data_IF_023550466707
#
_entry.id   IF_023550466707
#
_cell.length_a   1.000
_cell.length_b   1.000
_cell.length_c   1.000
_cell.angle_alpha   90.00
_cell.angle_beta   90.00
_cell.angle_gamma   90.00
#
_symmetry.space_group_name_H-M   'P 1'
#
loop_
_entity.id
_entity.type
_entity.pdbx_description
1 polymer ?
#
# COMPACT_ATOMS: atom_id res chain seq x y z
N UNK A 1 -55.96 4.19 9.90
CA UNK A 1 -54.98 4.97 10.51
C UNK A 1 -54.11 4.54 11.35
N UNK A 2 -54.39 4.12 12.79
CA UNK A 2 -53.85 4.01 14.06
C UNK A 2 -52.95 2.89 13.83
N UNK A 3 -53.14 1.50 13.05
CA UNK A 3 -52.73 0.14 12.68
C UNK A 3 -51.43 0.64 12.28
N UNK A 4 -51.69 1.18 10.90
CA UNK A 4 -50.54 1.66 10.04
C UNK A 4 -49.61 2.01 10.91
N UNK A 5 -49.47 2.92 11.43
CA UNK A 5 -48.72 3.68 11.99
C UNK A 5 -47.77 2.47 12.94
N UNK A 6 -48.36 1.97 13.80
CA UNK A 6 -47.55 1.01 14.57
C UNK A 6 -47.16 -0.03 13.30
N UNK A 7 -47.50 -0.41 12.17
CA UNK A 7 -46.74 -1.37 11.41
C UNK A 7 -45.53 -0.61 10.93
N UNK A 8 -45.71 0.42 10.14
CA UNK A 8 -44.55 1.52 10.10
C UNK A 8 -43.67 1.37 10.81
N UNK A 9 -43.79 2.18 12.09
CA UNK A 9 -42.86 2.10 13.41
C UNK A 9 -41.74 0.90 13.59
N UNK A 10 -42.71 -0.20 13.96
CA UNK A 10 -42.75 -1.93 13.80
C UNK A 10 -41.29 -1.97 12.95
N UNK A 11 -41.58 -1.72 11.86
CA UNK A 11 -40.68 -1.74 10.62
C UNK A 11 -39.54 -1.11 10.69
N UNK A 12 -39.80 0.47 10.26
CA UNK A 12 -38.27 0.92 11.29
C UNK A 12 -37.12 0.76 11.89
N UNK A 13 -38.03 0.21 13.38
CA UNK A 13 -36.95 0.06 14.33
C UNK A 13 -36.45 -1.21 14.03
N UNK A 14 -37.38 -2.60 13.44
CA UNK A 14 -36.20 -3.25 12.74
C UNK A 14 -35.26 -3.34 11.67
N UNK A 15 -35.37 -1.94 10.85
CA UNK A 15 -34.63 -1.83 9.69
C UNK A 15 -33.26 -1.00 11.07
N UNK A 16 -33.44 -0.53 11.74
CA UNK A 16 -32.76 0.14 12.30
C UNK A 16 -31.69 -0.79 13.17
N UNK A 17 -32.17 -1.87 13.73
CA UNK A 17 -31.76 -3.27 14.27
C UNK A 17 -30.68 -3.78 13.67
N UNK A 18 -31.24 -4.13 12.46
CA UNK A 18 -30.32 -4.80 11.51
C UNK A 18 -29.14 -3.97 10.59
N UNK A 19 -29.53 -2.70 10.63
CA UNK A 19 -28.24 -1.66 10.31
C UNK A 19 -27.23 -1.60 11.30
N UNK A 20 -27.77 -1.17 12.32
CA UNK A 20 -26.49 -1.43 13.34
C UNK A 20 -26.12 -2.83 13.56
N UNK A 21 -26.80 -4.09 13.23
CA UNK A 21 -25.99 -5.13 13.60
C UNK A 21 -24.99 -5.34 12.41
N UNK A 22 -25.34 -4.91 11.42
CA UNK A 22 -24.34 -4.65 10.35
C UNK A 22 -22.93 -4.41 10.47
N UNK A 23 -23.31 -3.22 10.70
CA UNK A 23 -22.06 -1.76 11.06
C UNK A 23 -21.30 -2.26 12.74
N UNK A 24 -22.36 -3.22 13.07
CA UNK A 24 -21.11 -3.79 14.41
C UNK A 24 -20.48 -4.92 13.93
N UNK A 25 -20.82 -5.73 12.92
CA UNK A 25 -20.36 -6.86 12.24
C UNK A 25 -19.38 -6.87 11.32
N UNK A 26 -19.63 -5.36 10.70
CA UNK A 26 -18.38 -4.87 9.94
C UNK A 26 -16.92 -4.02 10.75
N UNK A 27 -17.83 -3.68 11.88
CA UNK A 27 -16.56 -3.15 13.06
C UNK A 27 -15.20 -4.47 13.89
N UNK A 28 -16.57 -5.33 13.79
CA UNK A 28 -15.66 -6.35 14.36
C UNK A 28 -14.78 -6.91 13.58
N UNK A 29 -15.25 -6.92 12.60
CA UNK A 29 -14.32 -8.31 11.58
C UNK A 29 -13.24 -7.25 11.06
N UNK A 30 -13.26 -5.79 11.08
CA UNK A 30 -12.24 -5.29 10.69
C UNK A 30 -11.04 -5.00 11.94
N UNK A 31 -11.62 -5.27 12.82
CA UNK A 31 -11.02 -4.94 14.05
C UNK A 31 -10.57 -6.75 14.37
N UNK A 32 -10.81 -7.41 14.22
CA UNK A 32 -10.49 -8.64 14.19
C UNK A 32 -9.09 -9.35 13.46
N UNK A 33 -9.23 -8.75 11.80
CA UNK A 33 -8.20 -8.49 10.74
C UNK A 33 -6.85 -7.43 11.28
N UNK A 34 -7.26 -6.42 12.31
CA UNK A 34 -5.83 -5.89 12.42
C UNK A 34 -5.71 -6.35 13.86
N UNK A 35 -6.50 -6.88 14.85
CA UNK A 35 -5.75 -7.85 15.72
C UNK A 35 -5.13 -9.36 15.18
N UNK A 36 -5.54 -9.77 14.40
CA UNK A 36 -5.03 -10.83 13.62
C UNK A 36 -3.47 -10.55 12.57
N UNK A 37 -3.48 -8.61 12.28
CA UNK A 37 -2.22 -8.64 11.53
C UNK A 37 -0.91 -8.25 12.65
N UNK A 38 -1.63 -7.46 13.66
CA UNK A 38 -0.70 -6.86 15.01
C UNK A 38 -0.03 -8.40 16.03
N UNK A 39 -1.15 -9.89 15.56
CA UNK A 39 -0.53 -10.50 16.52
C UNK A 39 0.50 -11.55 15.76
N UNK A 40 0.51 -11.36 14.30
CA UNK A 40 1.33 -11.90 13.71
C UNK A 40 2.75 -11.52 13.52
N UNK A 41 2.92 -9.85 13.80
CA UNK A 41 3.80 -8.85 13.54
C UNK A 41 4.26 -9.32 15.49
N UNK A 42 3.56 -9.07 16.28
CA UNK A 42 4.33 -9.28 17.33
C UNK A 42 4.79 -10.78 17.91
N UNK A 43 4.49 -12.06 17.04
CA UNK A 43 4.82 -13.09 17.38
C UNK A 43 6.35 -13.34 16.18
N UNK A 44 6.22 -12.43 15.34
CA UNK A 44 8.00 -12.20 14.50
C UNK A 44 8.74 -11.75 15.31
N UNK A 45 7.97 -10.70 15.43
CA UNK A 45 9.51 -10.04 16.97
C UNK A 45 9.54 -10.99 18.07
N UNK A 46 8.73 -11.40 18.63
CA UNK A 46 9.11 -12.48 19.65
C UNK A 46 10.29 -13.38 19.55
N UNK A 47 10.32 -13.33 18.36
CA UNK A 47 11.42 -14.36 18.22
C UNK A 47 12.73 -13.75 17.70
N UNK A 48 13.12 -12.00 17.38
CA UNK A 48 14.21 -11.95 17.80
C UNK A 48 14.76 -11.28 18.92
N UNK A 49 15.71 -12.13 19.33
CA UNK A 49 16.12 -11.69 20.61
C UNK A 49 17.52 -10.81 20.49
N UNK A 50 17.65 -10.78 19.84
CA UNK A 50 18.99 -9.96 19.02
C UNK A 50 18.68 -8.55 17.64
N UNK A 51 18.88 -7.81 17.61
CA UNK A 51 19.09 -6.99 16.61
C UNK A 51 20.17 -6.34 16.47
N UNK A 52 21.02 -5.97 15.33
CA UNK A 52 21.23 -4.30 15.14
C UNK A 52 20.99 -3.42 14.82
N UNK A 53 20.43 -2.38 15.66
CA UNK A 53 19.99 -1.09 14.93
C UNK A 53 21.19 -0.39 14.16
N UNK A 54 20.63 0.38 13.36
CA UNK A 54 21.02 0.83 11.58
C UNK A 54 21.17 1.87 11.60
N UNK A 55 19.72 2.89 11.39
CA UNK A 55 19.66 3.80 11.11
C UNK A 55 20.28 4.71 9.98
N UNK A 56 20.05 3.73 8.74
CA UNK A 56 20.75 4.25 7.55
C UNK A 56 19.73 4.77 6.72
N UNK A 57 19.97 5.92 6.18
CA UNK A 57 18.95 6.41 5.14
C UNK A 57 19.38 5.24 3.61
N UNK A 58 18.03 4.65 3.08
CA UNK A 58 18.36 4.38 1.38
C UNK A 58 17.11 4.35 0.81
N UNK A 59 17.27 4.72 -0.43
CA UNK A 59 15.89 4.69 -1.09
C UNK A 59 15.29 3.30 -1.61
N UNK A 60 14.10 3.20 -1.28
CA UNK A 60 13.16 2.55 -1.89
C UNK A 60 12.27 2.77 -3.21
N UNK A 61 12.00 0.85 -3.55
CA UNK A 61 11.10 1.15 -4.78
C UNK A 61 10.62 0.51 -4.88
N UNK A 62 9.06 0.37 -4.90
CA UNK A 62 7.79 -0.94 -4.88
C UNK A 62 7.10 -0.94 -6.15
N UNK A 63 6.95 -2.26 -6.06
CA UNK A 63 6.00 -2.69 -7.07
C UNK A 63 4.26 -2.90 -6.53
N UNK A 64 3.27 -2.32 -6.70
CA UNK A 64 2.01 -3.05 -6.26
C UNK A 64 1.74 -4.14 -7.08
N UNK A 65 0.93 -5.06 -6.39
CA UNK A 65 -0.08 -6.16 -6.85
C UNK A 65 -1.04 -6.01 -8.09
N UNK A 66 0.05 -5.77 -8.85
CA UNK A 66 -1.20 -5.40 -10.65
C UNK A 66 -0.92 -3.92 -10.46
N UNK A 67 -2.13 -3.26 -11.06
CA UNK A 67 -2.30 -1.96 -11.26
C UNK A 67 -3.02 -1.45 -9.96
N UNK A 68 -3.12 -0.29 -9.32
CA UNK A 68 -3.72 0.46 -8.50
C UNK A 68 -4.43 1.34 -9.23
N UNK A 69 -5.86 1.20 -8.40
CA UNK A 69 -6.52 2.42 -9.13
C UNK A 69 -6.39 3.80 -7.81
N UNK A 70 -6.40 4.96 -8.53
CA UNK A 70 -6.30 5.55 -6.86
C UNK A 70 -7.59 6.61 -7.78
N UNK A 71 -8.49 6.48 -8.40
CA UNK A 71 -9.53 6.98 -8.86
C UNK A 71 -10.47 6.63 -10.21
N UNK A 72 -11.74 7.49 -9.81
CA UNK A 72 -12.35 7.45 -11.03
C UNK A 72 -12.49 9.03 -11.82
N UNK A 73 -12.52 9.02 -13.04
CA UNK A 73 -12.85 10.44 -13.63
C UNK A 73 -13.77 10.45 -15.14
N UNK A 74 -13.61 11.32 -15.34
CA UNK A 74 -14.59 12.04 -16.16
C UNK A 74 -13.88 11.63 -17.61
N UNK A 75 -14.39 11.33 -18.98
CA UNK A 75 -14.05 10.69 -20.44
C UNK A 75 -15.36 11.00 -20.80
N UNK A 76 -14.43 12.19 -21.98
CA UNK A 76 -15.38 12.52 -23.26
C UNK A 76 -15.58 12.03 -24.12
N UNK A 77 -16.14 11.58 -25.19
CA UNK A 77 -16.51 10.68 -25.96
C UNK A 77 -15.95 11.52 -27.57
N UNK A 78 -16.52 11.23 -28.57
CA UNK A 78 -16.52 11.52 -29.85
C UNK A 78 -17.66 12.71 -29.82
N UNK A 79 -18.32 12.79 -29.54
CA UNK A 79 -20.08 13.62 -29.43
C UNK A 79 -19.71 14.78 -28.00
N UNK A 80 -18.57 14.77 -27.58
CA UNK A 80 -18.35 15.38 -26.55
C UNK A 80 -19.58 15.31 -25.51
N UNK A 81 -20.00 14.32 -25.28
CA UNK A 81 -20.42 13.85 -24.23
C UNK A 81 -19.38 13.66 -22.52
N UNK A 82 -19.87 14.02 -21.77
CA UNK A 82 -18.87 13.82 -20.49
C UNK A 82 -19.61 12.76 -19.64
N UNK A 83 -18.53 11.66 -20.38
CA UNK A 83 -19.27 10.38 -19.50
C UNK A 83 -18.19 10.27 -18.08
N UNK A 84 -18.76 9.19 -16.90
CA UNK A 84 -18.62 8.24 -15.76
C UNK A 84 -18.11 6.80 -15.83
N UNK A 85 -17.19 6.14 -16.77
CA UNK A 85 -18.03 5.00 -16.72
C UNK A 85 -17.01 3.95 -16.23
N UNK A 86 -16.32 4.34 -15.37
CA UNK A 86 -15.83 3.79 -14.17
C UNK A 86 -16.24 3.94 -13.08
N UNK A 87 -17.03 4.89 -12.82
CA UNK A 87 -17.48 5.35 -11.26
C UNK A 87 -18.43 4.19 -10.54
N UNK A 88 -19.09 3.82 -10.99
CA UNK A 88 -19.84 2.49 -10.90
C UNK A 88 -19.29 0.84 -10.75
N UNK A 89 -17.82 0.79 -11.27
CA UNK A 89 -17.39 -0.61 -11.84
C UNK A 89 -16.10 -0.67 -10.77
N UNK A 90 -14.94 0.61 -10.74
CA UNK A 90 -14.39 0.76 -10.13
C UNK A 90 -14.40 1.54 -8.40
N UNK A 91 -13.64 1.30 -7.73
CA UNK A 91 -12.94 1.86 -6.61
C UNK A 91 -11.90 2.26 -6.22
N UNK A 92 -11.89 3.68 -5.62
CA UNK A 92 -10.54 3.64 -5.40
C UNK A 92 -9.90 2.35 -4.02
N UNK A 93 -9.02 2.13 -4.47
CA UNK A 93 -7.76 0.74 -3.64
C UNK A 93 -7.92 -0.19 -4.59
N UNK A 94 -8.54 -0.40 -5.42
CA UNK A 94 -9.38 -1.55 -6.29
C UNK A 94 -7.39 -2.08 -6.67
N UNK A 95 -7.09 -3.11 -7.03
CA UNK A 95 -5.67 -3.39 -7.69
C UNK A 95 -6.22 -4.76 -9.11
N UNK A 96 -6.36 -4.17 -10.30
CA UNK A 96 -6.27 -4.78 -11.43
C UNK A 96 -5.35 -5.36 -11.32
N UNK A 97 -5.60 -7.49 -11.68
CA UNK A 97 -4.72 -7.77 -11.92
C UNK A 97 -4.28 -8.63 -12.71
N UNK A 98 -5.48 -8.36 -13.89
CA UNK A 98 -5.40 -8.96 -15.36
C UNK A 98 -6.47 -8.13 -16.08
N UNK A 99 -6.30 -7.87 -17.20
CA UNK A 99 -7.37 -7.54 -17.92
C UNK A 99 -7.68 -8.69 -19.10
N UNK A 100 -8.52 -9.03 -19.52
CA UNK A 100 -9.09 -10.47 -20.68
C UNK A 100 -8.03 -11.58 -20.30
N UNK A 101 -8.06 -11.66 -18.92
CA UNK A 101 -7.11 -12.61 -18.88
C UNK A 101 -5.52 -12.60 -18.61
N UNK A 102 -4.95 -11.56 -19.65
CA UNK A 102 -3.64 -10.96 -19.38
C UNK A 102 -3.15 -10.63 -18.28
N UNK A 103 -2.72 -10.58 -17.59
CA UNK A 103 -1.85 -10.51 -15.98
C UNK A 103 -1.47 -8.97 -15.92
N UNK A 104 -1.23 -8.22 -15.16
CA UNK A 104 -0.47 -6.50 -15.67
C UNK A 104 0.75 -6.84 -14.59
N UNK A 105 1.82 -6.51 -15.40
CA UNK A 105 3.02 -5.88 -14.75
C UNK A 105 3.37 -4.20 -14.37
N UNK A 106 2.17 -3.42 -15.22
CA UNK A 106 2.26 -1.97 -15.20
C UNK A 106 1.54 -1.33 -15.79
N UNK A 107 1.40 0.09 -15.94
CA UNK A 107 0.23 0.88 -16.35
C UNK A 107 0.50 1.05 -17.50
N UNK A 108 1.35 0.47 -18.04
CA UNK A 108 1.42 1.14 -19.58
C UNK A 108 1.21 -0.06 -20.07
N UNK A 109 0.88 -1.39 -19.88
CA UNK A 109 0.56 -2.67 -20.12
C UNK A 109 -0.86 -2.18 -20.35
N UNK A 110 -1.41 -1.93 -19.10
CA UNK A 110 -2.68 -1.93 -19.02
C UNK A 110 -3.49 -1.11 -19.83
N UNK A 111 -2.93 0.39 -20.16
CA UNK A 111 -3.03 1.11 -21.67
C UNK A 111 -3.10 0.33 -22.81
N UNK A 112 -2.30 -0.43 -23.11
CA UNK A 112 -1.81 -0.94 -24.58
C UNK A 112 -2.97 -2.09 -24.29
N UNK A 113 -3.93 -2.38 -23.74
CA UNK A 113 -4.42 -3.57 -23.42
C UNK A 113 -5.79 -2.88 -23.75
N UNK A 114 -6.24 -1.79 -22.86
CA UNK A 114 -7.18 -1.01 -23.41
C UNK A 114 -7.57 -0.71 -24.82
N UNK A 115 -6.28 0.07 -24.61
CA UNK A 115 -6.18 0.57 -26.69
C UNK A 115 -6.63 -0.63 -27.48
N UNK A 116 -6.01 -1.88 -27.10
CA UNK A 116 -6.02 -2.67 -28.50
C UNK A 116 -7.04 -3.51 -27.98
N UNK A 117 -8.51 -3.36 -27.34
CA UNK A 117 -9.76 -3.90 -27.28
C UNK A 117 -10.36 -3.55 -28.27
N UNK A 118 -10.19 -2.32 -28.98
CA UNK A 118 -11.59 -1.19 -30.39
C UNK A 118 -12.61 -1.32 -29.60
N UNK A 119 -12.88 -0.70 -28.45
CA UNK A 119 -14.19 -0.48 -27.72
C UNK A 119 -14.67 -1.90 -27.66
N UNK A 120 -14.37 -3.02 -27.68
CA UNK A 120 -14.75 -4.04 -26.93
C UNK A 120 -14.93 -4.14 -25.75
N UNK A 121 -16.24 -5.13 -25.19
CA UNK A 121 -16.18 -5.25 -23.84
C UNK A 121 -14.96 -5.72 -23.25
N UNK A 122 -14.71 -5.01 -21.76
CA UNK A 122 -13.56 -5.56 -21.08
C UNK A 122 -13.67 -6.29 -19.81
N UNK A 123 -12.72 -7.55 -19.87
CA UNK A 123 -13.12 -8.50 -18.34
C UNK A 123 -11.68 -7.79 -17.52
N UNK A 124 -12.13 -7.59 -16.56
CA UNK A 124 -10.69 -7.40 -15.06
C UNK A 124 -10.99 -7.90 -14.04
N UNK A 125 -9.76 -8.65 -13.79
CA UNK A 125 -9.87 -9.86 -12.34
C UNK A 125 -9.48 -8.19 -11.79
N UNK A 126 -9.79 -8.33 -10.23
CA UNK A 126 -9.86 -6.97 -9.41
C UNK A 126 -9.53 -7.54 -8.21
N UNK A 127 -8.69 -7.35 -7.57
CA UNK A 127 -8.47 -7.54 -5.95
C UNK A 127 -9.23 -6.62 -5.45
N UNK A 128 -9.83 -6.65 -4.81
CA UNK A 128 -10.62 -5.57 -3.89
C UNK A 128 -11.06 -5.94 -2.49
N UNK A 129 -10.57 -5.42 -1.37
CA UNK A 129 -10.83 -5.71 0.42
C UNK A 129 -10.15 -7.05 0.63
N UNK A 130 -8.93 -7.47 -0.02
CA UNK A 130 -8.42 -8.43 0.10
C UNK A 130 -9.21 -9.83 -0.92
N UNK A 131 -9.89 -9.47 -1.78
CA UNK A 131 -11.09 -10.69 -2.49
C UNK A 131 -10.21 -10.39 -3.96
N UNK A 132 -10.47 -11.23 -4.49
CA UNK A 132 -10.53 -11.34 -5.98
C UNK A 132 -12.27 -11.27 -6.48
N UNK A 133 -12.39 -10.50 -7.61
CA UNK A 133 -13.82 -10.09 -8.25
C UNK A 133 -13.58 -10.07 -9.39
N UNK A 134 -14.09 -10.05 -10.37
CA UNK A 134 -14.44 -10.01 -12.09
C UNK A 134 -15.13 -8.51 -12.21
N UNK A 135 -14.63 -7.62 -12.53
CA UNK A 135 -15.82 -6.70 -13.32
C UNK A 135 -15.63 -7.09 -14.79
N UNK A 136 -16.96 -6.13 -15.69
CA UNK A 136 -16.17 -5.79 -17.04
C UNK A 136 -17.05 -4.32 -17.49
N UNK A 137 -16.89 -3.83 -17.90
CA UNK A 137 -16.91 -2.58 -18.62
C UNK A 137 -16.73 -2.56 -20.30
N UNK A 138 -17.22 -1.47 -20.76
CA UNK A 138 -17.00 -1.40 -21.86
C UNK A 138 -15.90 0.46 -21.74
N UNK A 139 -14.91 0.05 -22.59
CA UNK A 139 -14.18 1.39 -22.95
C UNK A 139 -15.18 2.39 -24.30
N UNK A 140 -14.74 4.06 -23.41
CA UNK A 140 -15.29 4.91 -24.20
C UNK A 140 -13.75 5.58 -25.06
N UNK A 141 -14.92 5.47 -26.67
CA UNK A 141 -13.84 5.92 -27.55
C UNK A 141 -14.16 7.74 -27.57
N UNK A 142 -12.80 7.98 -27.34
CA UNK A 142 -12.67 9.78 -26.92
C UNK A 142 -11.94 10.48 -28.18
N UNK A 143 -11.16 9.53 -29.17
CA UNK A 143 -10.83 10.06 -30.19
C UNK A 143 -10.67 8.89 -31.44
N UNK A 144 -10.40 9.15 -32.85
CA UNK A 144 -9.90 7.65 -33.70
C UNK A 144 -9.47 7.15 -33.27
N UNK A 145 -9.59 5.72 -32.80
CA UNK A 145 -9.04 4.43 -32.57
C UNK A 145 -8.60 4.66 -31.37
N UNK A 146 -9.22 5.88 -30.27
CA UNK A 146 -8.54 5.91 -29.27
C UNK A 146 -9.89 5.52 -27.92
N UNK A 147 -9.49 4.65 -26.92
CA UNK A 147 -9.96 4.00 -25.83
C UNK A 147 -9.98 4.32 -24.47
N UNK A 148 -10.60 4.99 -23.79
CA UNK A 148 -10.66 4.97 -21.93
C UNK A 148 -11.57 4.57 -21.37
N UNK A 149 -11.12 4.05 -19.90
CA UNK A 149 -12.43 3.50 -19.34
C UNK A 149 -12.59 4.56 -18.04
N UNK A 150 -11.68 5.83 -17.72
CA UNK A 150 -11.85 6.76 -16.83
C UNK A 150 -11.51 6.80 -15.34
N UNK A 151 -10.33 5.85 -15.31
CA UNK A 151 -9.43 5.45 -14.18
C UNK A 151 -8.08 5.99 -13.83
N UNK A 152 -7.94 6.67 -12.67
CA UNK A 152 -6.25 7.04 -12.02
C UNK A 152 -5.91 5.81 -12.06
N UNK A 153 -4.22 5.32 -12.42
CA UNK A 153 -3.63 4.27 -12.02
C UNK A 153 -2.52 4.29 -11.52
N UNK A 154 -1.62 3.81 -10.88
CA UNK A 154 -0.45 3.93 -10.15
C UNK A 154 0.33 1.98 -10.30
N UNK A 155 1.41 1.62 -10.12
CA UNK A 155 2.13 0.49 -10.90
C UNK A 155 3.39 0.51 -9.42
N UNK A 156 3.57 1.24 -9.04
CA UNK A 156 4.53 1.60 -8.37
C UNK A 156 4.96 2.87 -7.57
N UNK A 157 5.92 2.97 -6.49
CA UNK A 157 5.99 4.02 -5.18
C UNK A 157 7.43 4.19 -5.51
N UNK A 158 7.95 5.16 -4.94
CA UNK A 158 9.59 5.35 -4.78
C UNK A 158 9.60 6.72 -3.76
N UNK A 159 10.97 6.18 -2.86
CA UNK A 159 11.11 7.37 -1.36
C UNK A 159 12.40 6.94 -1.05
N UNK A 160 12.81 8.08 0.02
CA UNK A 160 14.13 7.87 0.99
C UNK A 160 13.06 7.06 2.29
N UNK A 161 14.12 6.34 2.39
CA UNK A 161 13.65 5.61 3.50
C UNK A 161 14.73 5.53 4.72
N UNK A 162 14.71 5.21 6.15
CA UNK A 162 15.81 4.69 6.87
C UNK A 162 15.49 3.37 7.55
N UNK A 163 16.51 2.33 7.33
CA UNK A 163 16.94 1.10 7.75
C UNK A 163 16.68 1.30 9.03
N UNK A 164 15.71 0.56 10.17
CA UNK A 164 16.14 0.88 11.29
C UNK A 164 16.47 0.00 12.07
N UNK A 165 16.96 -1.72 11.44
CA UNK A 165 17.59 -2.51 12.27
C UNK A 165 18.13 -3.68 11.27
N UNK A 166 19.04 -4.38 11.42
CA UNK A 166 19.09 -6.08 11.08
C UNK A 166 19.07 -6.62 12.37
N UNK A 167 18.79 -8.18 11.66
CA UNK A 167 18.98 -9.43 12.26
C UNK A 167 20.19 -10.62 12.03
N UNK A 168 20.47 -11.26 12.62
CA UNK A 168 21.49 -11.99 12.53
C UNK A 168 21.15 -13.08 11.09
N UNK A 169 20.08 -13.08 10.39
CA UNK A 169 19.61 -13.86 9.13
C UNK A 169 19.54 -12.57 8.29
N UNK A 170 20.22 -11.32 8.52
CA UNK A 170 20.06 -10.06 7.61
C UNK A 170 18.63 -9.86 6.99
N UNK A 171 17.86 -9.90 7.86
CA UNK A 171 16.45 -9.22 7.43
C UNK A 171 16.16 -7.92 8.14
N UNK A 172 15.30 -7.01 7.61
CA UNK A 172 15.31 -5.83 8.28
C UNK A 172 14.06 -5.65 8.32
N UNK A 173 14.25 -4.49 9.07
CA UNK A 173 13.09 -3.62 9.08
C UNK A 173 12.99 -2.19 9.45
N UNK A 174 12.13 -1.47 8.67
CA UNK A 174 12.83 0.40 7.99
C UNK A 174 11.36 1.31 8.55
N UNK A 175 11.40 2.20 8.50
CA UNK A 175 10.31 2.99 8.71
C UNK A 175 9.44 3.44 9.85
N UNK A 176 8.94 2.23 10.85
CA UNK A 176 8.60 2.06 11.95
C UNK A 176 6.83 2.80 11.47
N UNK A 177 6.75 2.46 9.84
CA UNK A 177 5.32 3.25 9.51
C UNK A 177 5.25 2.30 8.27
N UNK A 178 3.98 2.05 7.73
CA UNK A 178 3.66 1.29 6.21
C UNK A 178 3.75 2.96 5.07
N UNK A 179 4.23 1.93 4.02
CA UNK A 179 4.31 3.04 2.77
C UNK A 179 2.67 3.50 2.47
N UNK A 180 2.34 4.66 2.25
CA UNK A 180 0.77 4.59 2.00
C UNK A 180 0.73 5.67 0.67
N UNK A 181 -0.29 4.89 -0.06
CA UNK A 181 -0.31 5.87 -1.79
C UNK A 181 -0.67 7.45 -1.07
N UNK A 182 0.35 8.22 -1.58
CA UNK A 182 0.07 10.27 -1.25
C UNK A 182 -1.28 10.27 -1.63
N UNK A 183 -2.19 10.28 -2.98
CA UNK A 183 -3.12 10.34 -3.08
C UNK A 183 -4.36 10.13 -2.28
N UNK A 184 -4.27 8.70 -1.93
CA UNK A 184 -6.06 7.92 -1.37
C UNK A 184 -5.24 7.78 -0.25
N UNK A 185 -3.95 7.71 0.62
CA UNK A 185 -3.52 8.02 2.05
C UNK A 185 -4.10 6.11 2.54
N UNK A 186 -4.16 5.14 1.13
CA UNK A 186 -4.43 3.56 1.64
C UNK A 186 -2.91 2.63 1.49
N UNK A 187 -2.93 2.03 2.14
CA UNK A 187 -1.94 1.17 2.90
C UNK A 187 -1.85 0.46 1.41
N UNK A 188 -0.12 0.74 0.93
CA UNK A 188 -0.35 -0.38 -0.43
C UNK A 188 -0.14 -1.59 -0.51
N UNK A 189 -0.52 -2.55 -1.09
CA UNK A 189 -0.31 -4.04 -1.35
C UNK A 189 0.81 -3.93 -2.22
N UNK A 190 1.96 -4.61 -1.56
CA UNK A 190 2.83 -4.86 -2.51
C UNK A 190 3.43 -6.27 -3.25
N UNK A 191 3.63 -6.13 -4.54
CA UNK A 191 4.05 -7.66 -4.98
C UNK A 191 5.53 -7.80 -4.42
N UNK A 192 6.39 -6.87 -4.83
CA UNK A 192 7.86 -7.28 -4.36
C UNK A 192 8.61 -5.70 -4.63
N UNK A 193 9.29 -5.38 -3.89
CA UNK A 193 10.09 -4.02 -3.85
C UNK A 193 11.93 -4.34 -3.77
N UNK A 194 12.80 -3.41 -4.07
CA UNK A 194 13.99 -2.88 -4.30
C UNK A 194 14.45 -1.98 -2.73
N UNK A 195 15.57 -2.31 -2.43
CA UNK A 195 16.30 -1.24 -1.81
C UNK A 195 17.45 -1.09 -2.32
N UNK A 196 17.65 0.53 -2.53
CA UNK A 196 18.93 0.61 -3.02
C UNK A 196 19.33 1.79 -2.36
N UNK A 197 20.82 2.33 -2.73
CA UNK A 197 21.86 2.69 -2.13
C UNK A 197 21.22 4.49 -2.14
N UNK A 198 21.43 5.62 -1.20
CA UNK A 198 20.73 6.80 -1.29
C UNK A 198 21.94 7.56 -1.38
N UNK A 199 21.62 8.81 -1.80
CA UNK A 199 23.11 9.78 -1.60
C UNK A 199 22.06 11.25 -1.36
N UNK A 200 22.21 11.10 -0.07
CA UNK A 200 21.96 12.27 0.83
C UNK A 200 22.01 13.69 0.30
N UNK A 201 21.42 14.82 -0.32
CA UNK A 201 21.62 15.72 -0.98
C UNK A 201 21.29 17.24 0.40
N UNK A 202 20.49 17.40 0.92
CA UNK A 202 19.89 17.70 2.54
C UNK A 202 18.82 17.29 3.18
N UNK A 203 19.11 18.07 4.40
CA UNK A 203 18.42 17.80 5.27
C UNK A 203 17.53 18.84 5.77
N UNK A 204 16.33 18.96 5.83
CA UNK A 204 15.38 20.28 5.69
C UNK A 204 14.86 19.96 7.27
N UNK A 205 15.29 20.79 8.38
CA UNK A 205 14.84 20.60 10.01
C UNK A 205 13.81 21.00 10.21
N UNK A 206 12.87 20.11 10.80
CA UNK A 206 11.69 20.45 10.98
C UNK A 206 10.84 21.35 12.24
N UNK A 207 9.90 21.57 12.17
CA UNK A 207 9.71 22.78 13.23
C UNK A 207 8.62 22.37 14.50
N UNK A 208 8.11 22.77 15.04
CA UNK A 208 6.77 22.45 15.93
C UNK A 208 5.80 22.43 14.78
N UNK A 209 4.92 21.32 14.95
CA UNK A 209 3.74 21.17 13.52
C UNK A 209 4.57 20.61 12.03
N UNK A 210 5.57 21.05 11.95
CA UNK A 210 5.63 20.31 10.59
C UNK A 210 7.15 19.30 10.74
N UNK A 211 6.96 18.24 10.11
CA UNK A 211 8.50 17.21 10.26
C UNK A 211 9.79 17.82 9.52
N UNK A 212 10.25 17.46 9.85
CA UNK A 212 11.74 17.61 9.36
C UNK A 212 11.31 16.39 7.76
N UNK A 213 12.48 17.07 7.11
CA UNK A 213 12.46 16.60 5.48
C UNK A 213 13.68 15.45 4.91
N UNK A 214 14.27 14.71 4.91
CA UNK A 214 16.06 14.28 3.74
C UNK A 214 15.70 14.36 2.74
N UNK A 215 16.30 15.04 1.74
CA UNK A 215 16.44 15.17 0.77
C UNK A 215 17.60 14.53 -0.08
N UNK A 216 17.03 13.48 -1.01
CA UNK A 216 18.32 13.09 -1.54
C UNK A 216 18.13 12.36 -3.09
N UNK A 217 19.23 11.89 -3.64
CA UNK A 217 18.59 11.05 -5.30
C UNK A 217 18.81 9.62 -4.96
N UNK A 218 18.55 8.45 -5.19
CA UNK A 218 18.21 7.09 -5.92
C UNK A 218 19.01 6.83 -7.30
N UNK A 219 20.18 6.48 -7.35
CA UNK A 219 20.43 5.64 -8.37
C UNK A 219 20.03 4.40 -8.70
N UNK A 220 19.10 3.64 -9.22
CA UNK A 220 18.18 2.72 -9.64
C UNK A 220 19.14 1.52 -10.60
N UNK A 221 20.31 1.77 -10.49
CA UNK A 221 21.09 1.07 -11.24
C UNK A 221 21.35 -0.47 -10.35
N UNK A 222 21.67 -1.26 -11.34
CA UNK A 222 21.46 -2.59 -10.50
C UNK A 222 22.36 -3.14 -9.33
N UNK A 223 23.68 -2.35 -10.18
CA UNK A 223 24.84 -2.71 -8.67
C UNK A 223 24.78 -1.60 -7.84
N UNK A 224 23.91 -0.58 -7.36
CA UNK A 224 23.48 -0.34 -6.17
C UNK A 224 22.28 -0.73 -5.63
N UNK A 225 21.42 -1.64 -5.74
CA UNK A 225 21.03 -2.65 -4.84
C UNK A 225 21.18 -3.24 -3.85
N UNK A 226 20.78 -2.90 -3.06
CA UNK A 226 21.45 -3.96 -1.73
C UNK A 226 20.10 -4.60 -1.32
N UNK A 227 19.11 -4.61 -1.32
CA UNK A 227 18.16 -5.57 -0.89
C UNK A 227 17.28 -5.71 -1.65
N UNK A 228 16.12 -6.68 -0.90
CA UNK A 228 14.69 -6.82 -1.63
C UNK A 228 13.66 -6.64 -0.07
N UNK A 229 12.32 -5.55 -0.82
CA UNK A 229 11.38 -5.67 0.43
C UNK A 229 10.20 -6.89 -0.01
N UNK A 230 10.20 -7.02 0.99
CA UNK A 230 9.11 -8.76 1.16
C UNK A 230 7.58 -8.12 1.81
N UNK A 231 7.44 -7.04 2.96
CA UNK A 231 6.16 -6.51 3.29
C UNK A 231 6.19 -5.51 3.55
N UNK A 232 4.88 -4.67 3.10
CA UNK A 232 4.47 -3.40 3.63
C UNK A 232 3.29 -3.31 4.33
N UNK A 233 3.41 -3.10 5.77
CA UNK A 233 2.64 -3.27 6.65
C UNK A 233 2.17 -2.54 7.78
N UNK A 234 1.37 -1.67 8.72
CA UNK A 234 1.02 -0.49 9.01
C UNK A 234 2.18 -0.04 10.26
N UNK A 235 3.25 -0.80 10.69
CA UNK A 235 4.38 -1.28 11.87
C UNK A 235 5.57 -0.38 10.90
N UNK A 236 5.87 -0.67 9.44
CA UNK A 236 7.00 -0.63 8.86
C UNK A 236 7.13 -2.02 7.58
N UNK A 237 8.07 -1.27 6.31
CA UNK A 237 8.54 -2.19 5.49
C UNK A 237 9.49 -3.36 6.03
N UNK A 238 9.58 -4.03 5.72
CA UNK A 238 10.61 -5.47 5.93
C UNK A 238 10.52 -6.09 4.73
N UNK A 239 12.08 -7.00 4.73
CA UNK A 239 12.40 -7.52 3.56
C UNK A 239 14.34 -8.24 4.11
N UNK A 240 15.38 -8.35 3.30
CA UNK A 240 16.64 -8.85 3.30
C UNK A 240 17.42 -7.49 2.83
N UNK A 241 18.44 -7.54 3.52
CA UNK A 241 19.68 -7.31 2.70
C UNK A 241 20.96 -7.58 2.50
N UNK A 242 21.78 -6.90 1.18
CA UNK A 242 22.66 -7.71 0.75
C UNK A 242 23.89 -7.65 2.04
N UNK A 243 24.53 -8.90 1.99
CA UNK A 243 25.54 -9.55 3.49
C UNK A 243 26.75 -7.98 3.01
N UNK A 244 26.97 -8.53 1.57
CA UNK A 244 28.12 -7.43 1.63
C UNK A 244 28.21 -6.15 1.39
N UNK A 245 26.82 -5.82 1.24
CA UNK A 245 26.56 -4.27 1.51
C UNK A 245 26.36 -3.66 3.26
N UNK A 246 25.94 -4.66 3.95
CA UNK A 246 25.46 -4.02 5.21
C UNK A 246 25.40 -5.74 5.93
N UNK A 247 26.45 -6.24 6.85
CA UNK A 247 26.61 -7.29 7.71
C UNK A 247 26.09 -7.41 9.11
N UNK A 248 25.32 -7.88 9.40
CA UNK A 248 25.15 -8.21 10.84
C UNK A 248 26.41 -8.51 11.57
N UNK A 249 26.23 -7.48 12.58
CA UNK A 249 27.74 -7.61 13.43
C UNK A 249 27.00 -7.85 15.07
N UNK A 250 27.29 -8.93 15.19
CA UNK A 250 27.25 -9.60 17.03
C UNK A 250 27.32 -8.37 18.03
N UNK A 251 28.75 -7.93 17.31
CA UNK A 251 29.01 -7.35 18.37
C UNK A 251 28.33 -5.88 19.10
N UNK A 252 27.35 -5.42 18.05
CA UNK A 252 26.76 -4.02 18.02
C UNK A 252 25.61 -4.82 18.14
N UNK A 253 25.29 -5.77 18.32
CA UNK A 253 23.44 -5.97 18.43
C UNK A 253 23.15 -5.65 20.15
N UNK A 254 21.98 -5.41 19.93
CA UNK A 254 21.23 -5.17 21.14
C UNK A 254 19.77 -6.13 21.74
N UNK A 255 19.95 -6.26 22.71
CA UNK A 255 18.89 -7.33 23.00
C UNK A 255 17.17 -6.56 22.61
N UNK A 256 16.64 -7.05 22.38
CA UNK A 256 15.15 -6.61 21.62
C UNK A 256 14.21 -6.88 23.62
N UNK A 257 13.86 -5.96 24.04
CA UNK A 257 13.23 -5.80 24.94
C UNK A 257 11.39 -5.89 25.03
N UNK A 258 11.16 -6.83 25.68
CA UNK A 258 9.29 -7.29 25.91
C UNK A 258 8.43 -6.12 26.06
N UNK A 259 7.29 -5.59 25.57
CA UNK A 259 6.56 -4.78 25.47
C UNK A 259 6.31 -4.46 27.12
N UNK A 260 6.42 -5.10 27.85
CA UNK A 260 6.15 -5.30 29.20
C UNK A 260 7.43 -3.96 30.15
N UNK A 261 8.91 -4.59 29.27
CA UNK A 261 9.90 -4.41 29.83
C UNK A 261 10.36 -3.05 29.67
N UNK A 262 9.66 -2.03 27.95
CA UNK A 262 9.51 -0.35 28.16
C UNK A 262 8.89 -0.07 29.14
N UNK A 263 10.22 1.02 29.58
CA UNK A 263 9.90 1.92 30.33
C UNK A 263 10.34 3.71 30.01
N UNK A 264 9.83 4.41 30.86
CA UNK A 264 10.34 5.90 30.46
C UNK A 264 11.47 6.07 30.82
N UNK A 265 12.65 7.36 30.22
CA UNK A 265 13.79 7.27 30.21
C UNK A 265 14.70 7.81 29.13
N UNK A 266 16.00 7.92 29.63
CA UNK A 266 17.11 8.23 28.54
C UNK A 266 16.75 7.36 27.52
N UNK A 267 16.95 8.15 25.81
CA UNK A 267 17.14 7.13 24.76
C UNK A 267 18.23 7.38 24.11
N UNK A 268 18.99 6.38 23.47
CA UNK A 268 19.94 6.78 22.36
C UNK A 268 18.98 6.78 20.91
N UNK A 269 19.13 7.49 19.76
CA UNK A 269 19.25 7.87 18.37
C UNK A 269 20.62 7.07 17.61
N UNK A 270 20.33 5.89 17.09
CA UNK A 270 21.09 5.56 15.97
C UNK A 270 21.08 6.12 14.83
N UNK A 271 21.46 6.80 14.25
CA UNK A 271 21.78 7.46 12.74
C UNK A 271 22.87 7.32 11.57
N UNK A 272 23.37 6.79 10.95
CA UNK A 272 24.05 7.45 9.81
C UNK A 272 24.08 8.29 8.74
N UNK A 273 24.54 9.44 9.03
CA UNK A 273 24.38 10.49 8.00
C UNK A 273 25.57 10.98 7.37
#
# INVERSE_FOLDING_TARGET
>A
MRKYRVWLTAALVINLVVLFGFVMNCYQTRKNEVDQKLTKVSADVARLQYVMPVGMPVGLYIHTKGVMVLGTGKVTNLEDDVLEPAKTVFREGDYILSINGTTLRNTSQAMSLIQSCKGKMLSFEVLRDGKKIMLTMKPVETAEDRYKIGVWLRDDTQGIGTITYIDADQNFAALGHGITDVDTGILMDISHGMVYQSNILSIIKGSQGTPGEIVGTIDYQKKNRIGTINDNSSCGIFGTVDRDYLAYDPEKAVPVADPEEVTEGPVQIVCTM
#
